data_IF_647860307824
#
_entry.id   IF_647860307824
#
_cell.length_a   1.000
_cell.length_b   1.000
_cell.length_c   1.000
_cell.angle_alpha   90.00
_cell.angle_beta   90.00
_cell.angle_gamma   90.00
#
_symmetry.space_group_name_H-M   'P 1'
#
loop_
_entity.id
_entity.type
_entity.pdbx_description
1 polymer ?
#
# COMPACT_ATOMS: atom_id res chain seq x y z
N UNK A 1 -5.76 -1.54 -8.94
CA UNK A 1 -4.47 -0.84 -9.05
C UNK A 1 -4.39 0.85 -9.04
N UNK A 2 -5.22 1.11 -9.63
CA UNK A 2 -5.33 2.27 -9.70
C UNK A 2 -6.28 3.27 -9.03
N UNK A 3 -7.28 2.33 -8.16
CA UNK A 3 -7.97 2.48 -6.95
C UNK A 3 -7.16 2.51 -5.90
N UNK A 4 -6.41 1.72 -5.92
CA UNK A 4 -5.00 1.39 -4.73
C UNK A 4 -3.98 2.85 -4.74
N UNK A 5 -3.64 3.32 -5.78
CA UNK A 5 -2.81 4.12 -5.78
C UNK A 5 -3.62 5.63 -5.47
N UNK A 6 -5.03 5.73 -5.69
CA UNK A 6 -5.77 6.41 -5.71
C UNK A 6 -5.73 7.04 -3.75
N UNK A 7 -6.30 5.70 -3.06
CA UNK A 7 -6.35 5.52 -1.96
C UNK A 7 -5.13 6.03 -1.18
N UNK A 8 -3.97 5.41 -1.03
CA UNK A 8 -2.97 5.75 -0.79
C UNK A 8 -2.34 7.32 -1.17
N UNK A 9 -2.64 8.22 -1.90
CA UNK A 9 -2.27 9.27 -2.51
C UNK A 9 -2.88 10.40 -1.18
N UNK A 10 -4.60 9.90 -1.43
CA UNK A 10 -5.51 11.10 -0.60
C UNK A 10 -5.43 10.44 0.97
N UNK A 11 -4.33 9.68 0.99
CA UNK A 11 -4.54 8.79 2.70
C UNK A 11 -5.68 8.65 3.40
N UNK A 12 -6.34 7.55 2.40
CA UNK A 12 -7.75 6.98 2.64
C UNK A 12 -7.18 5.24 2.69
N UNK A 13 -6.35 5.01 3.91
CA UNK A 13 -5.61 3.67 4.08
C UNK A 13 -7.26 2.78 4.31
N UNK A 14 -7.98 2.95 4.94
CA UNK A 14 -9.28 1.86 4.79
C UNK A 14 -9.46 1.56 3.75
N UNK A 15 -9.85 2.59 2.79
CA UNK A 15 -10.16 1.80 0.99
C UNK A 15 -9.22 0.73 0.79
N UNK A 16 -7.68 1.61 0.82
CA UNK A 16 -6.50 0.74 0.81
C UNK A 16 -6.39 -0.81 0.82
N UNK A 17 -6.85 -0.62 2.46
CA UNK A 17 -6.74 -2.05 3.22
C UNK A 17 -7.67 -2.95 2.08
N UNK A 18 -8.99 -2.77 1.71
CA UNK A 18 -9.62 -3.32 1.52
C UNK A 18 -9.39 -3.90 0.26
N UNK A 19 -8.36 -3.69 -0.56
CA UNK A 19 -8.03 -4.03 -1.68
C UNK A 19 -6.71 -5.10 -1.22
N UNK A 20 -6.49 -5.08 -0.35
CA UNK A 20 -5.39 -6.13 0.58
C UNK A 20 -6.11 -7.75 0.43
N UNK A 21 -5.13 -8.78 -0.01
CA UNK A 21 -6.03 -9.78 -0.04
C UNK A 21 -6.70 -10.53 0.84
N UNK A 22 -7.86 -10.84 1.53
CA UNK A 22 -8.38 -11.28 2.34
C UNK A 22 -7.65 -12.59 3.13
N UNK A 23 -6.47 -13.43 2.94
CA UNK A 23 -6.10 -14.21 3.01
C UNK A 23 -4.92 -13.81 4.13
N UNK A 24 -4.61 -12.57 3.55
CA UNK A 24 -3.75 -11.58 4.18
C UNK A 24 -4.51 -11.07 5.45
N UNK A 25 -5.30 -10.31 5.29
CA UNK A 25 -5.86 -9.62 6.21
C UNK A 25 -6.31 -11.12 7.42
N UNK A 26 -6.81 -11.35 7.12
CA UNK A 26 -6.98 -12.59 8.03
C UNK A 26 -5.63 -13.31 8.62
N UNK A 27 -4.56 -12.95 8.32
CA UNK A 27 -3.34 -13.26 9.00
C UNK A 27 -2.85 -12.40 9.68
N UNK A 28 -3.06 -11.26 9.11
CA UNK A 28 -2.49 -9.91 9.93
C UNK A 28 -3.67 -8.73 9.41
N UNK A 29 -4.25 -8.98 10.40
CA UNK A 29 -5.03 -8.04 11.14
C UNK A 29 -4.96 -6.60 11.40
N UNK A 30 -5.62 -5.68 10.84
CA UNK A 30 -5.15 -4.51 11.04
C UNK A 30 -5.61 -3.62 11.96
N UNK A 31 -5.24 -3.00 12.97
CA UNK A 31 -6.05 -2.59 14.62
C UNK A 31 -6.12 -0.70 14.31
N UNK A 32 -7.27 -0.32 14.97
CA UNK A 32 -7.66 0.72 14.53
C UNK A 32 -6.67 1.54 15.15
N UNK A 33 -5.35 1.09 16.31
CA UNK A 33 -3.99 1.88 16.30
C UNK A 33 -3.10 2.00 15.52
N UNK A 34 -3.14 0.74 14.43
CA UNK A 34 -2.27 1.31 13.50
C UNK A 34 -3.20 1.85 12.18
N UNK A 35 -4.43 2.10 12.08
CA UNK A 35 -4.83 2.93 11.31
C UNK A 35 -4.55 4.41 11.14
N UNK A 36 -4.79 4.86 12.96
CA UNK A 36 -4.68 5.97 13.32
C UNK A 36 -2.79 6.31 13.18
N UNK A 37 -2.18 5.30 13.23
CA UNK A 37 -0.90 5.44 12.66
C UNK A 37 -0.39 5.91 11.20
N UNK A 38 -1.18 5.49 10.17
CA UNK A 38 -1.71 6.20 9.43
C UNK A 38 -1.98 7.77 8.72
N UNK A 39 -2.36 8.16 9.64
CA UNK A 39 -3.34 9.09 9.76
C UNK A 39 -2.42 10.29 10.25
N UNK A 40 -1.54 10.03 10.41
CA UNK A 40 -0.59 10.92 11.40
C UNK A 40 0.90 11.35 9.92
N UNK A 41 0.54 10.67 9.01
CA UNK A 41 1.20 10.88 7.87
C UNK A 41 0.57 11.40 6.67
N UNK A 42 0.87 12.08 5.76
CA UNK A 42 0.62 12.69 4.91
C UNK A 42 1.07 12.20 3.56
N UNK A 43 0.92 11.65 1.97
CA UNK A 43 1.43 11.28 1.01
C UNK A 43 1.47 12.21 -0.30
N UNK A 44 2.52 12.98 -0.29
CA UNK A 44 2.90 14.15 -1.09
C UNK A 44 3.19 13.62 -2.69
N UNK A 45 3.19 11.87 -2.67
CA UNK A 45 3.80 11.50 -4.05
C UNK A 45 3.67 9.67 -3.97
N UNK A 46 3.46 9.71 -5.27
CA UNK A 46 3.17 8.06 -5.27
C UNK A 46 4.02 8.23 -6.90
N UNK A 47 4.72 7.15 -6.95
CA UNK A 47 5.65 6.95 -8.20
C UNK A 47 5.45 6.05 -8.43
N UNK A 48 5.00 5.01 -9.66
CA UNK A 48 5.96 3.64 -10.12
C UNK A 48 7.26 3.67 -10.71
N UNK A 49 8.07 2.83 -10.48
CA UNK A 49 9.31 2.91 -10.79
C UNK A 49 9.14 1.65 -11.30
N UNK A 50 9.38 0.09 -10.95
CA UNK A 50 9.05 -0.81 -12.23
C UNK A 50 7.80 -1.45 -12.32
N UNK A 51 7.39 -2.15 -13.46
CA UNK A 51 6.19 -3.35 -12.75
C UNK A 51 7.10 -4.35 -14.03
N UNK A 52 6.83 -5.63 -12.99
CA UNK A 52 7.22 -6.92 -13.86
C UNK A 52 6.25 -8.22 -13.42
N UNK A 53 6.13 -9.13 -14.59
CA UNK A 53 5.20 -10.69 -14.15
C UNK A 53 5.83 -11.15 -13.96
N UNK A 54 5.24 -11.94 -12.51
CA UNK A 54 5.74 -12.50 -11.45
C UNK A 54 4.86 -14.36 -12.08
N UNK A 55 5.65 -15.07 -11.23
CA UNK A 55 4.97 -16.76 -11.86
C UNK A 55 3.13 -16.53 -10.59
N UNK A 56 2.68 -17.38 -11.57
CA UNK A 56 1.05 -17.96 -11.31
C UNK A 56 0.61 -16.51 -11.46
N UNK A 57 0.53 -15.71 -12.53
CA UNK A 57 0.09 -14.63 -13.21
C UNK A 57 -0.09 -13.66 -11.70
N UNK A 58 1.13 -13.40 -10.95
CA UNK A 58 1.13 -12.28 -9.88
C UNK A 58 1.76 -11.41 -11.21
N UNK A 59 1.63 -10.17 -10.20
CA UNK A 59 2.48 -8.64 -10.79
C UNK A 59 3.15 -7.88 -9.66
N UNK A 60 4.40 -7.66 -9.85
CA UNK A 60 5.49 -7.17 -8.95
C UNK A 60 5.61 -5.63 -9.65
N UNK A 61 5.38 -4.63 -8.27
CA UNK A 61 5.30 -3.70 -8.79
C UNK A 61 5.97 -2.89 -7.31
N UNK A 62 7.26 -2.09 -7.87
CA UNK A 62 7.96 -1.46 -7.04
C UNK A 62 7.68 0.28 -7.22
N UNK A 63 7.31 0.97 -6.45
CA UNK A 63 7.16 1.88 -6.41
C UNK A 63 7.77 2.73 -5.40
N UNK A 64 7.37 3.93 -5.26
CA UNK A 64 8.28 5.38 -4.30
C UNK A 64 7.42 6.02 -4.03
N UNK A 65 7.52 5.94 -2.59
CA UNK A 65 6.23 7.18 -2.12
C UNK A 65 7.29 8.37 -1.03
N UNK A 66 6.69 9.45 -1.30
CA UNK A 66 6.83 10.40 -0.38
C UNK A 66 6.10 11.08 0.79
N UNK A 67 6.60 11.05 1.82
CA UNK A 67 5.91 10.95 3.19
C UNK A 67 6.24 12.13 3.81
N UNK A 68 5.09 12.60 4.71
CA UNK A 68 5.16 14.02 5.17
C UNK A 68 4.91 13.09 6.56
N UNK A 69 5.25 13.54 7.49
CA UNK A 69 4.64 13.56 8.77
C UNK A 69 4.09 14.65 9.49
N UNK A 70 2.94 14.76 9.69
CA UNK A 70 2.10 15.90 9.56
C UNK A 70 2.56 16.64 10.87
N UNK A 71 3.44 16.34 11.98
CA UNK A 71 3.69 16.47 13.37
C UNK A 71 5.02 17.52 13.58
N UNK A 72 5.64 17.28 12.72
CA UNK A 72 6.91 17.17 12.41
C UNK A 72 7.53 18.43 11.22
N UNK A 73 6.70 17.51 9.87
CA UNK A 73 6.69 18.17 8.69
C UNK A 73 7.84 17.84 7.91
N UNK A 74 8.34 16.55 8.56
CA UNK A 74 9.44 15.99 7.76
C UNK A 74 9.20 15.16 6.94
N UNK A 75 9.88 15.47 5.46
CA UNK A 75 9.30 14.62 4.55
C UNK A 75 10.71 13.43 3.97
N UNK A 76 10.65 12.63 4.21
CA UNK A 76 11.17 11.16 3.89
C UNK A 76 10.57 10.78 2.66
N UNK A 77 11.26 9.94 2.11
CA UNK A 77 10.90 8.63 0.41
C UNK A 77 11.19 7.32 1.18
N UNK A 78 10.04 7.02 0.87
CA UNK A 78 9.81 4.99 1.22
C UNK A 78 9.76 4.37 0.22
N UNK A 79 10.25 3.48 -0.36
CA UNK A 79 10.21 2.49 -1.52
C UNK A 79 9.66 1.13 -0.66
N UNK A 80 9.13 1.28 -1.62
CA UNK A 80 8.68 -0.65 -1.27
C UNK A 80 7.63 -1.08 -2.66
N UNK A 81 7.97 -2.80 -2.26
CA UNK A 81 7.18 -3.44 -3.28
C UNK A 81 6.06 -4.31 -3.06
N UNK A 82 5.38 -3.55 -4.32
CA UNK A 82 3.84 -4.22 -4.11
C UNK A 82 3.46 -5.64 -5.19
N UNK A 83 3.12 -6.78 -4.08
CA UNK A 83 2.36 -7.67 -5.46
C UNK A 83 1.34 -8.04 -5.24
N UNK A 84 0.70 -8.00 -6.54
CA UNK A 84 -0.55 -8.19 -6.65
C UNK A 84 -1.31 -9.77 -7.75
N UNK A 85 -2.31 -9.86 -6.73
CA UNK A 85 -2.64 -11.44 -7.64
C UNK A 85 -3.85 -11.37 -8.11
N UNK A 86 -4.21 -11.64 -9.46
CA UNK A 86 -5.37 -11.79 -10.20
C UNK A 86 -6.58 -12.55 -9.36
N UNK A 87 -7.67 -12.48 -9.09
CA UNK A 87 -9.17 -13.09 -8.91
C UNK A 87 -10.13 -13.33 -10.19
N UNK A 88 -9.80 -14.33 -10.72
CA UNK A 88 -10.46 -14.26 -11.86
C UNK A 88 -12.22 -14.52 -11.50
N UNK A 89 -11.96 -15.38 -10.01
CA UNK A 89 -13.45 -15.76 -9.36
C UNK A 89 -14.07 -14.32 -9.41
N UNK A 90 -13.85 -13.24 -8.59
CA UNK A 90 -14.23 -12.01 -8.38
C UNK A 90 -13.83 -10.78 -9.45
N UNK A 91 -13.16 -10.92 -10.03
CA UNK A 91 -12.69 -10.44 -11.33
C UNK A 91 -11.81 -8.89 -10.72
N UNK A 92 -11.14 -9.17 -9.39
CA UNK A 92 -10.18 -8.27 -8.97
C UNK A 92 -9.14 -8.80 -8.71
N UNK A 93 -7.77 -7.55 -8.98
CA UNK A 93 -6.39 -7.55 -8.58
C UNK A 93 -6.39 -7.41 -6.69
N UNK A 94 -6.41 -8.52 -5.88
CA UNK A 94 -5.53 -8.86 -4.76
C UNK A 94 -4.18 -8.02 -4.33
N UNK A 95 -3.80 -6.86 -3.30
CA UNK A 95 -2.50 -6.68 -3.04
C UNK A 95 -2.36 -7.81 -2.21
N UNK A 96 -0.96 -8.62 -2.03
CA UNK A 96 -1.13 -9.80 -1.27
C UNK A 96 0.35 -9.40 -0.15
N UNK A 97 1.19 -8.03 -0.77
CA UNK A 97 1.85 -7.90 0.02
C UNK A 97 1.87 -6.99 1.84
N UNK A 98 0.17 -6.43 1.52
CA UNK A 98 0.03 -5.55 2.45
C UNK A 98 0.30 -3.82 2.01
N UNK A 99 -0.02 -3.13 2.87
CA UNK A 99 -0.04 -2.41 3.19
C UNK A 99 1.67 -1.17 3.06
N UNK A 100 2.13 -0.61 2.53
CA UNK A 100 3.79 -0.15 2.65
C UNK A 100 3.78 0.12 4.64
N UNK A 101 4.83 -0.19 5.15
CA UNK A 101 5.71 0.10 6.35
C UNK A 101 6.24 1.88 5.67
N UNK A 102 5.64 2.69 6.22
CA UNK A 102 6.30 4.27 6.36
C UNK A 102 6.89 4.63 7.73
N UNK A 103 7.12 3.99 8.37
CA UNK A 103 7.85 3.98 9.44
C UNK A 103 9.32 3.66 9.36
N UNK A 104 9.21 2.40 8.46
CA UNK A 104 11.11 1.37 8.36
C UNK A 104 11.90 2.86 8.11
N UNK A 105 12.93 2.55 9.28
CA UNK A 105 13.69 3.48 9.01
C UNK A 105 13.83 4.48 9.41
N UNK A 106 12.53 4.91 10.26
CA UNK A 106 12.81 5.64 11.25
C UNK A 106 13.57 5.60 12.70
#
# INVERSE_FOLDING_TARGET
QDAYAAAIRWGDFETAWQLVDPAYQAKHPMTELEFERYQQVQISGYRDLTTSGGPDGTVERAVELRVINKHTMAERTVRYRETWRWDAEAGVWWLTSGLPDLWAGQ
#
